data_IF_413273671671
#
_entry.id   IF_413273671671
#
_cell.length_a   1.000
_cell.length_b   1.000
_cell.length_c   1.000
_cell.angle_alpha   90.00
_cell.angle_beta   90.00
_cell.angle_gamma   90.00
#
_symmetry.space_group_name_H-M   'P 1'
#
loop_
_entity.id
_entity.type
_entity.pdbx_description
1 polymer ?
#
# COMPACT_ATOMS: atom_id res chain seq x y z
N UNK A 1 -19.80 14.39 11.18
CA UNK A 1 -20.63 14.78 10.85
C UNK A 1 -20.69 14.99 9.07
N UNK A 2 -21.38 14.03 8.09
CA UNK A 2 -22.69 13.65 8.77
C UNK A 2 -23.07 12.49 8.23
N UNK A 3 -23.91 11.65 8.45
CA UNK A 3 -24.03 9.69 8.33
C UNK A 3 -25.41 10.40 7.13
N UNK A 4 -25.32 10.45 6.01
CA UNK A 4 -26.05 10.87 5.12
C UNK A 4 -27.44 9.62 5.23
N UNK A 5 -28.34 9.55 5.84
CA UNK A 5 -29.37 8.92 6.31
C UNK A 5 -29.77 8.61 4.47
N UNK A 6 -29.43 7.72 4.15
CA UNK A 6 -29.60 6.72 2.61
C UNK A 6 -31.58 6.79 3.16
N UNK A 7 -32.16 7.77 1.95
CA UNK A 7 -34.12 7.23 2.01
C UNK A 7 -33.89 5.88 2.16
N UNK A 8 -34.57 5.45 3.31
CA UNK A 8 -35.12 4.37 3.42
C UNK A 8 -35.41 3.56 2.67
N UNK A 9 -34.72 2.55 2.48
CA UNK A 9 -35.04 1.19 1.28
C UNK A 9 -36.84 0.28 1.44
N UNK A 10 -37.25 0.85 2.95
CA UNK A 10 -38.60 0.71 3.46
C UNK A 10 -39.69 1.51 3.08
N UNK A 11 -39.38 3.02 2.32
CA UNK A 11 -39.89 3.54 1.93
C UNK A 11 -40.11 3.16 0.48
N UNK A 12 -39.07 2.81 -0.36
CA UNK A 12 -39.14 1.89 -1.64
C UNK A 12 -40.33 0.83 -1.58
N UNK A 13 -39.91 -0.12 -0.40
CA UNK A 13 -41.13 -1.06 -0.39
C UNK A 13 -42.58 -0.24 0.15
N UNK A 14 -42.83 0.24 1.25
CA UNK A 14 -44.20 1.33 1.38
C UNK A 14 -44.57 2.10 0.08
N UNK A 15 -43.75 2.38 -1.10
CA UNK A 15 -44.54 2.77 -2.41
C UNK A 15 -45.02 1.48 -3.27
N UNK A 16 -44.25 0.44 -3.37
CA UNK A 16 -44.16 -0.61 -4.12
C UNK A 16 -45.81 -1.24 -3.43
N UNK A 17 -46.31 -1.36 -2.03
CA UNK A 17 -46.76 -1.98 -1.17
C UNK A 17 -48.19 -1.01 -1.84
N UNK A 18 -48.01 0.15 -1.90
CA UNK A 18 -48.85 1.28 -1.89
C UNK A 18 -49.34 1.55 -3.60
N UNK A 19 -48.23 1.42 -4.57
CA UNK A 19 -48.50 1.53 -5.92
C UNK A 19 -49.12 0.04 -6.81
N UNK A 20 -48.58 -0.72 -6.00
CA UNK A 20 -48.59 -2.15 -7.02
C UNK A 20 -49.54 -2.89 -6.23
N UNK A 21 -49.95 -2.90 -4.72
CA UNK A 21 -50.58 -4.51 -3.96
C UNK A 21 -51.83 -3.23 -4.01
N UNK A 22 -52.32 -2.07 -3.60
CA UNK A 22 -53.63 -1.69 -3.28
C UNK A 22 -54.49 -1.48 -4.61
N UNK A 23 -53.89 -1.54 -5.80
CA UNK A 23 -54.54 -1.10 -7.02
C UNK A 23 -54.98 -2.43 -7.59
N UNK A 24 -54.10 -3.81 -7.39
CA UNK A 24 -53.83 -4.45 -7.91
C UNK A 24 -55.14 -5.42 -7.19
N UNK A 25 -55.41 -5.25 -6.12
CA UNK A 25 -56.40 -5.76 -5.33
C UNK A 25 -57.68 -5.19 -5.18
N UNK A 26 -58.04 -3.59 -5.35
CA UNK A 26 -59.26 -3.01 -5.92
C UNK A 26 -59.41 -3.41 -7.46
N UNK A 27 -58.51 -3.80 -8.35
CA UNK A 27 -58.83 -3.94 -10.11
C UNK A 27 -59.47 -5.46 -9.95
N UNK A 28 -58.52 -6.62 -8.66
CA UNK A 28 -59.06 -7.98 -8.39
C UNK A 28 -60.41 -8.30 -8.13
N UNK A 29 -60.84 -7.27 -7.14
CA UNK A 29 -62.30 -7.52 -6.35
C UNK A 29 -63.02 -6.62 -7.56
N UNK A 30 -63.07 -5.67 -7.76
CA UNK A 30 -63.82 -4.98 -9.07
C UNK A 30 -64.10 -5.86 -9.98
N UNK A 31 -63.44 -6.38 -10.20
CA UNK A 31 -63.31 -7.79 -11.52
C UNK A 31 -63.83 -9.39 -11.00
N UNK A 32 -63.89 -9.32 -10.00
CA UNK A 32 -64.44 -10.65 -9.43
C UNK A 32 -66.16 -10.24 -9.17
N UNK A 33 -66.27 -9.53 -9.19
CA UNK A 33 -67.78 -8.86 -8.78
C UNK A 33 -69.00 -8.74 -10.37
N UNK A 34 -68.17 -8.76 -11.27
CA UNK A 34 -68.66 -8.78 -12.30
C UNK A 34 -68.75 -9.64 -13.29
N UNK A 35 -67.77 -10.64 -13.43
CA UNK A 35 -67.49 -11.55 -14.62
C UNK A 35 -66.99 -13.18 -13.50
N UNK A 36 -67.39 -13.46 -12.40
CA UNK A 36 -67.61 -14.61 -11.83
C UNK A 36 -66.02 -15.89 -12.09
N UNK A 37 -64.74 -14.77 -12.26
CA UNK A 37 -64.02 -15.42 -12.53
C UNK A 37 -62.40 -15.35 -11.33
N UNK A 38 -62.62 -16.38 -10.54
CA UNK A 38 -62.03 -16.65 -9.11
C UNK A 38 -60.00 -16.44 -9.92
N UNK A 39 -59.74 -16.51 -10.82
CA UNK A 39 -58.39 -16.64 -10.94
C UNK A 39 -57.52 -15.34 -10.72
N UNK A 40 -58.36 -14.14 -11.34
CA UNK A 40 -57.43 -12.74 -11.19
C UNK A 40 -57.79 -12.72 -9.78
N UNK A 41 -58.73 -12.75 -9.12
CA UNK A 41 -58.53 -12.83 -7.45
C UNK A 41 -57.92 -13.74 -6.39
N UNK A 42 -57.52 -14.75 -6.85
CA UNK A 42 -56.09 -15.42 -6.66
C UNK A 42 -54.81 -14.70 -6.70
N UNK A 43 -54.53 -14.66 -7.76
CA UNK A 43 -53.47 -13.82 -8.35
C UNK A 43 -52.89 -11.94 -7.19
N UNK A 44 -54.10 -11.81 -7.22
CA UNK A 44 -54.34 -10.54 -6.51
C UNK A 44 -53.60 -11.07 -4.92
N UNK A 45 -54.21 -11.73 -4.22
CA UNK A 45 -53.87 -12.69 -3.19
C UNK A 45 -52.51 -12.64 -2.48
N UNK A 46 -51.59 -13.53 -4.31
CA UNK A 46 -50.87 -13.87 -4.22
C UNK A 46 -49.49 -12.72 -4.00
N UNK A 47 -49.88 -11.75 -4.68
CA UNK A 47 -49.04 -10.56 -4.92
C UNK A 47 -49.33 -9.88 -3.23
N UNK A 48 -49.72 -10.03 -2.86
CA UNK A 48 -49.76 -9.64 -1.30
C UNK A 48 -48.83 -10.59 -0.25
N UNK A 49 -49.27 -11.33 -0.85
CA UNK A 49 -48.78 -12.39 0.12
C UNK A 49 -47.00 -12.97 -0.03
N UNK A 50 -47.02 -12.39 -1.23
CA UNK A 50 -45.32 -12.09 -1.84
C UNK A 50 -44.76 -10.96 -1.04
N UNK A 51 -45.46 -9.98 -1.28
CA UNK A 51 -44.71 -8.58 -0.52
C UNK A 51 -44.67 -8.43 1.37
N UNK A 52 -45.73 -9.50 1.64
CA UNK A 52 -45.33 -9.58 2.93
C UNK A 52 -44.78 -10.15 3.43
N UNK A 53 -44.19 -11.31 3.30
CA UNK A 53 -42.70 -11.97 3.22
C UNK A 53 -42.15 -11.45 2.66
N UNK A 54 -41.70 -10.67 1.42
CA UNK A 54 -40.18 -10.19 0.92
C UNK A 54 -39.82 -9.53 1.82
N UNK A 55 -40.87 -8.70 2.64
CA UNK A 55 -40.26 -6.96 3.15
C UNK A 55 -39.72 -8.41 4.64
N UNK A 56 -39.81 -8.97 5.72
CA UNK A 56 -39.17 -9.79 6.66
C UNK A 56 -37.82 -10.08 6.40
N UNK A 57 -38.23 -10.75 5.19
CA UNK A 57 -36.92 -11.29 4.53
C UNK A 57 -35.59 -10.60 4.02
N UNK A 58 -35.84 -9.28 3.56
CA UNK A 58 -35.17 -8.26 2.90
C UNK A 58 -34.37 -7.76 4.11
N UNK A 59 -34.92 -7.83 5.63
CA UNK A 59 -34.63 -6.97 6.56
C UNK A 59 -34.02 -8.04 7.26
N UNK A 60 -34.08 -9.17 7.26
CA UNK A 60 -33.13 -10.36 7.63
C UNK A 60 -31.97 -10.24 6.77
N UNK A 61 -31.64 -10.35 5.51
CA UNK A 61 -30.69 -10.21 4.68
C UNK A 61 -30.05 -8.89 5.24
N UNK A 62 -30.44 -7.66 5.33
CA UNK A 62 -29.94 -6.74 5.49
C UNK A 62 -28.84 -6.83 7.01
N UNK A 63 -29.51 -7.03 8.00
CA UNK A 63 -28.92 -7.55 9.12
C UNK A 63 -27.94 -8.55 9.62
N UNK A 64 -27.72 -9.14 8.55
CA UNK A 64 -27.09 -10.26 8.09
C UNK A 64 -25.76 -10.06 7.57
N UNK A 65 -25.98 -9.06 6.72
CA UNK A 65 -24.72 -8.01 5.22
C UNK A 65 -24.27 -7.50 6.59
N UNK A 66 -25.36 -6.67 7.27
CA UNK A 66 -24.28 -5.51 8.13
C UNK A 66 -23.18 -6.21 9.27
N UNK A 67 -23.84 -7.58 10.01
CA UNK A 67 -23.02 -8.28 10.68
C UNK A 67 -21.35 -8.62 9.98
N UNK A 68 -21.81 -8.68 8.34
CA UNK A 68 -20.40 -9.40 8.10
C UNK A 68 -19.40 -8.03 7.59
N UNK A 69 -20.38 -6.84 7.43
CA UNK A 69 -19.61 -5.84 6.99
C UNK A 69 -18.94 -4.88 8.01
N UNK A 70 -19.31 -5.12 9.46
CA UNK A 70 -18.55 -4.70 10.59
C UNK A 70 -17.36 -5.64 10.72
N UNK A 71 -17.38 -7.00 10.33
CA UNK A 71 -16.50 -8.08 10.83
C UNK A 71 -15.30 -7.65 10.08
N UNK A 72 -15.44 -7.40 8.86
CA UNK A 72 -14.55 -6.98 7.97
C UNK A 72 -13.56 -5.48 8.13
N UNK A 73 -14.76 -4.44 8.81
CA UNK A 73 -14.42 -3.67 9.36
C UNK A 73 -13.17 -3.44 10.14
N UNK A 74 -13.48 -4.32 11.43
CA UNK A 74 -12.71 -4.58 12.27
C UNK A 74 -11.05 -5.26 12.14
N UNK A 75 -11.43 -6.10 11.13
CA UNK A 75 -9.86 -6.60 10.86
C UNK A 75 -9.35 -6.21 10.12
N UNK A 76 -9.72 -4.67 9.22
CA UNK A 76 -8.86 -4.06 8.46
C UNK A 76 -8.73 -2.98 9.41
N UNK A 77 -9.27 -2.45 10.01
CA UNK A 77 -8.30 -1.49 10.88
C UNK A 77 -7.45 -1.26 11.66
N UNK A 78 -7.72 -1.59 11.99
CA UNK A 78 -5.91 -2.52 12.74
C UNK A 78 -4.88 -2.78 12.42
N UNK A 79 -5.07 -3.44 11.02
CA UNK A 79 -4.25 -3.79 10.15
C UNK A 79 -3.36 -2.60 9.46
N UNK A 80 -4.58 -1.40 8.81
CA UNK A 80 -3.84 -0.30 8.45
C UNK A 80 -3.11 0.61 9.69
N UNK A 81 -3.42 0.38 10.64
CA UNK A 81 -2.83 1.21 12.25
C UNK A 81 -1.27 0.43 11.77
N UNK A 82 -1.13 -0.78 11.96
CA UNK A 82 0.22 -1.94 12.19
C UNK A 82 0.76 -1.25 10.85
N UNK A 83 0.43 -1.48 9.69
CA UNK A 83 0.99 -0.66 8.47
C UNK A 83 1.71 0.81 8.07
N UNK A 84 1.12 1.03 8.97
CA UNK A 84 1.61 2.68 9.16
C UNK A 84 2.94 2.93 10.08
N UNK A 85 3.02 2.24 11.02
CA UNK A 85 3.66 1.83 11.92
C UNK A 85 4.90 1.12 11.97
N UNK A 86 4.64 0.68 11.20
CA UNK A 86 6.09 -0.32 9.72
C UNK A 86 6.81 0.39 9.23
N UNK A 87 5.62 1.57 8.46
CA UNK A 87 6.57 2.47 7.28
C UNK A 87 7.39 3.69 8.47
N UNK A 88 7.23 3.80 9.09
CA UNK A 88 7.49 5.01 10.72
C UNK A 88 8.59 4.48 11.00
N UNK A 89 9.15 3.22 11.56
CA UNK A 89 10.02 2.38 11.85
C UNK A 89 11.04 2.26 10.52
N UNK A 90 10.58 1.87 9.57
CA UNK A 90 11.21 1.40 8.38
C UNK A 90 12.25 3.00 7.55
N UNK A 91 11.20 4.51 7.77
CA UNK A 91 12.01 5.62 7.62
C UNK A 91 13.40 5.58 8.10
N UNK A 92 12.57 5.46 10.14
CA UNK A 92 13.38 5.42 10.85
C UNK A 92 15.39 5.01 10.75
N UNK A 93 14.71 3.26 10.63
CA UNK A 93 15.73 2.74 10.28
C UNK A 93 16.70 3.41 8.66
N UNK A 94 16.00 3.69 8.32
CA UNK A 94 16.99 3.75 6.72
C UNK A 94 17.60 5.43 6.85
N UNK A 95 17.09 6.37 7.58
CA UNK A 95 18.09 7.13 8.52
C UNK A 95 18.76 6.97 8.91
N UNK A 96 19.06 6.06 9.91
CA UNK A 96 20.16 5.64 10.93
C UNK A 96 21.07 4.76 10.20
N UNK A 97 20.52 4.45 8.98
CA UNK A 97 21.93 3.56 8.26
C UNK A 97 22.75 4.80 7.30
N UNK A 98 21.58 5.24 6.88
CA UNK A 98 22.49 6.77 5.97
C UNK A 98 23.85 7.41 6.96
N UNK A 99 23.33 7.66 8.09
CA UNK A 99 24.06 7.92 8.92
C UNK A 99 24.79 7.55 9.20
N UNK A 100 24.91 6.40 9.36
CA UNK A 100 26.19 5.20 9.75
C UNK A 100 26.82 5.24 8.84
N UNK A 101 26.43 5.21 7.82
CA UNK A 101 27.60 4.94 6.50
C UNK A 101 28.63 5.98 5.77
N UNK A 102 27.60 7.01 5.84
CA UNK A 102 28.02 8.73 6.06
C UNK A 102 29.63 8.49 7.24
N UNK A 103 29.10 8.66 8.43
CA UNK A 103 29.67 8.80 9.71
C UNK A 103 30.78 7.77 9.55
N UNK A 104 30.92 6.64 9.07
CA UNK A 104 31.75 5.55 8.64
C UNK A 104 32.96 5.74 7.68
N UNK A 105 32.37 6.10 6.78
CA UNK A 105 33.18 6.90 5.22
C UNK A 105 33.90 7.98 5.78
N UNK A 106 33.40 8.48 6.26
CA UNK A 106 34.10 10.14 6.97
C UNK A 106 35.26 9.71 8.06
N UNK A 107 34.81 8.64 9.40
CA UNK A 107 35.56 8.22 10.49
C UNK A 107 37.22 7.24 9.74
N UNK A 108 36.80 6.59 8.80
CA UNK A 108 37.54 5.84 8.27
C UNK A 108 38.34 6.38 6.91
N UNK A 109 37.96 7.65 6.65
CA UNK A 109 38.51 8.08 5.27
C UNK A 109 40.07 8.41 5.66
N UNK A 110 40.45 9.07 6.62
CA UNK A 110 42.00 8.94 7.21
C UNK A 110 43.05 7.76 7.17
N UNK A 111 42.26 6.63 7.45
CA UNK A 111 42.59 4.90 8.22
C UNK A 111 43.29 4.47 6.48
N UNK A 112 41.81 4.84 5.78
CA UNK A 112 41.53 4.13 4.15
C UNK A 112 42.69 4.76 3.77
N UNK A 113 42.98 6.20 3.86
CA UNK A 113 44.33 6.52 3.13
C UNK A 113 45.74 6.16 3.48
N UNK A 114 45.89 6.31 4.95
CA UNK A 114 47.30 6.17 5.30
C UNK A 114 47.57 4.43 4.86
N UNK A 115 46.19 3.60 4.76
CA UNK A 115 46.28 1.84 4.39
C UNK A 115 46.97 2.16 2.74
N UNK A 116 46.37 3.19 2.13
CA UNK A 116 46.30 2.86 0.48
C UNK A 116 47.96 3.43 0.33
N UNK A 117 48.65 4.67 1.19
CA UNK A 117 50.09 5.07 1.03
C UNK A 117 50.53 4.22 1.26
N UNK A 118 50.56 2.98 2.57
CA UNK A 118 51.11 2.04 3.02
C UNK A 118 51.28 0.81 2.01
N UNK A 119 50.19 0.78 1.36
CA UNK A 119 50.26 -0.72 -0.01
C UNK A 119 51.02 0.06 -0.87
N UNK A 120 51.05 1.13 -1.57
CA UNK A 120 51.34 1.90 -2.52
C UNK A 120 53.31 1.77 -2.53
N UNK A 121 53.66 2.10 -0.81
CA UNK A 121 54.99 2.06 -0.77
C UNK A 121 55.56 0.39 -0.81
N UNK A 122 54.72 -0.51 -0.64
CA UNK A 122 55.07 -1.43 -0.28
C UNK A 122 55.14 -2.39 -2.04
N UNK A 123 54.13 -1.74 -2.53
CA UNK A 123 54.12 -2.27 -3.92
C UNK A 123 55.26 -1.82 -4.75
N UNK A 124 56.20 -0.28 -4.82
CA UNK A 124 57.08 0.39 -4.69
C UNK A 124 57.81 -0.66 -4.32
N UNK A 125 58.18 -1.64 -3.06
CA UNK A 125 58.98 -1.76 -2.63
C UNK A 125 59.07 -2.99 -3.27
N UNK A 126 58.42 -4.22 -3.49
CA UNK A 126 57.80 -4.80 -5.09
C UNK A 126 58.49 -4.71 -6.48
N UNK A 127 59.04 -3.81 -6.64
CA UNK A 127 58.84 -3.25 -8.03
C UNK A 127 58.01 -3.65 -9.07
N UNK A 128 56.74 -3.30 -8.38
CA UNK A 128 55.45 -3.53 -8.96
C UNK A 128 54.95 -2.47 -9.23
N UNK A 129 55.62 -1.71 -10.38
CA UNK A 129 55.25 -0.46 -10.88
C UNK A 129 53.74 -0.02 -11.06
N UNK A 130 53.54 -1.48 -12.35
CA UNK A 130 51.70 -1.12 -12.33
C UNK A 130 50.74 -1.42 -11.33
N UNK A 131 51.09 -1.85 -10.32
CA UNK A 131 50.17 -2.30 -9.21
C UNK A 131 50.41 -0.51 -8.82
N UNK A 132 51.46 -0.52 -8.12
CA UNK A 132 51.54 0.86 -8.04
C UNK A 132 51.03 2.56 -8.31
N UNK A 133 50.93 2.42 -10.12
CA UNK A 133 50.37 3.54 -10.81
C UNK A 133 48.72 2.97 -10.55
N UNK A 134 48.31 1.95 -10.85
CA UNK A 134 47.25 1.89 -10.51
C UNK A 134 46.00 2.07 -8.83
N UNK A 135 46.98 2.11 -8.22
CA UNK A 135 46.93 1.92 -6.74
C UNK A 135 46.79 3.79 -6.59
N UNK A 136 47.76 4.44 -6.93
CA UNK A 136 47.78 5.91 -7.33
C UNK A 136 46.93 6.79 -7.84
N UNK A 137 46.49 6.26 -8.96
CA UNK A 137 44.81 6.31 -9.92
C UNK A 137 43.38 6.41 -8.81
N UNK A 138 43.91 5.25 -7.91
CA UNK A 138 42.49 4.70 -7.46
C UNK A 138 42.24 6.29 -6.12
N UNK A 139 43.35 6.46 -5.64
CA UNK A 139 43.75 7.58 -4.68
C UNK A 139 42.78 8.83 -5.36
N UNK A 140 43.40 8.98 -6.06
CA UNK A 140 42.43 10.24 -7.27
C UNK A 140 40.99 9.95 -7.30
N UNK A 141 40.99 9.12 -7.98
CA UNK A 141 39.40 8.40 -7.94
C UNK A 141 38.27 8.16 -6.70
N UNK A 142 38.60 7.55 -5.76
CA UNK A 142 37.78 7.45 -4.75
C UNK A 142 37.91 8.41 -3.93
N UNK A 143 38.94 9.57 -3.68
CA UNK A 143 39.16 10.13 -2.45
C UNK A 143 39.66 11.65 -2.46
N UNK A 144 39.52 12.06 -4.44
CA UNK A 144 39.62 13.13 -4.71
C UNK A 144 40.83 14.16 -4.78
N UNK A 145 41.72 13.41 -3.96
CA UNK A 145 43.18 14.05 -4.06
C UNK A 145 44.10 13.94 -4.83
N UNK A 146 43.89 14.95 -6.23
CA UNK A 146 44.72 14.73 -7.57
C UNK A 146 46.04 15.12 -7.19
N UNK A 147 46.36 16.36 -6.22
CA UNK A 147 47.89 17.00 -5.79
C UNK A 147 48.42 15.78 -5.45
N UNK A 148 48.39 15.00 -4.58
CA UNK A 148 48.96 13.60 -4.22
C UNK A 148 49.62 12.56 -4.51
N UNK A 149 48.23 12.05 -5.69
CA UNK A 149 47.98 11.02 -7.12
C UNK A 149 49.21 11.71 -7.72
N UNK A 150 49.32 12.86 -8.05
CA UNK A 150 50.27 13.30 -9.21
C UNK A 150 51.95 13.02 -8.39
N UNK A 151 51.76 13.43 -7.15
CA UNK A 151 53.08 13.22 -6.59
C UNK A 151 53.75 11.99 -6.57
N UNK A 152 52.80 10.97 -6.24
CA UNK A 152 52.85 9.56 -5.93
C UNK A 152 53.49 8.87 -7.93
N UNK A 153 53.08 9.57 -8.53
CA UNK A 153 52.99 9.04 -10.01
C UNK A 153 54.23 9.51 -10.55
N UNK A 154 54.50 10.75 -9.86
CA UNK A 154 55.99 11.35 -10.02
C UNK A 154 57.10 10.89 -9.73
N UNK A 155 57.02 10.46 -8.43
CA UNK A 155 57.95 9.31 -7.44
C UNK A 155 57.98 7.62 -8.23
N UNK A 156 56.85 7.18 -8.26
CA UNK A 156 56.73 5.95 -9.35
C UNK A 156 57.99 6.19 -9.91
N UNK A 157 57.61 7.11 -10.94
CA UNK A 157 58.08 7.17 -12.95
C UNK A 157 59.37 7.78 -12.16
N UNK A 158 60.04 8.15 -11.20
CA UNK A 158 61.39 8.66 -11.19
C UNK A 158 62.03 7.45 -10.30
N UNK A 159 61.41 6.65 -9.52
CA UNK A 159 62.17 5.02 -9.58
C UNK A 159 62.32 3.93 -10.21
N UNK A 160 60.99 4.23 -11.32
CA UNK A 160 61.47 3.49 -12.63
C UNK A 160 62.66 3.37 -13.43
N UNK A 161 62.78 4.95 -13.63
CA UNK A 161 64.48 5.16 -14.73
C UNK A 161 65.63 5.00 -13.77
N UNK A 162 65.22 5.14 -12.65
CA UNK A 162 67.06 4.50 -12.17
C UNK A 162 67.03 2.68 -11.96
#
# INVERSE_FOLDING_TARGET
MEQKKSPSFTWMFAVVLLLVALPTFGMGVYVASSKGQFGLLAAGCASIVATLIAWPLARALESMRDANTRCFEDITAPLQERLQQINISLNQIGDQQLLSDRAKSVAYREKDREALRRAINEEIGRQDWEAAMALANDIEKEFGYKQEADRLRSDINQRWQE
#
